data_IF_249345596284
#
_entry.id   IF_249345596284
#
_cell.length_a   1.000
_cell.length_b   1.000
_cell.length_c   1.000
_cell.angle_alpha   90.00
_cell.angle_beta   90.00
_cell.angle_gamma   90.00
#
_symmetry.space_group_name_H-M   'P 1'
#
loop_
_entity.id
_entity.type
_entity.pdbx_description
1 polymer ?
#
# COMPACT_ATOMS: atom_id res chain seq x y z
N UNK A 1 19.32 -2.40 -19.05
CA UNK A 1 20.24 -3.04 -18.22
C UNK A 1 20.24 -2.64 -16.45
N UNK A 2 19.74 -3.29 -15.74
CA UNK A 2 19.36 -2.39 -14.13
C UNK A 2 20.72 -1.98 -13.59
N UNK A 3 21.44 -2.91 -14.03
CA UNK A 3 22.75 -3.08 -12.84
C UNK A 3 23.96 -2.97 -13.35
N UNK A 4 25.21 -2.47 -13.52
CA UNK A 4 26.18 -2.39 -14.41
C UNK A 4 27.38 -2.71 -13.44
N UNK A 5 28.15 -3.60 -13.25
CA UNK A 5 29.81 -3.42 -12.22
C UNK A 5 30.62 -3.89 -13.42
N UNK A 6 31.52 -2.42 -13.18
CA UNK A 6 33.13 -2.52 -13.77
C UNK A 6 34.16 -2.23 -13.21
N UNK A 7 35.40 -2.78 -13.36
CA UNK A 7 36.63 -2.64 -12.81
C UNK A 7 37.54 -1.90 -14.33
N UNK A 8 37.93 -0.89 -13.99
CA UNK A 8 38.60 -0.34 -14.71
C UNK A 8 40.34 -0.18 -13.92
N UNK A 9 41.27 -0.28 -14.79
CA UNK A 9 43.02 0.17 -14.30
C UNK A 9 42.74 1.97 -14.15
N UNK A 10 43.26 2.57 -12.99
CA UNK A 10 43.22 3.72 -12.41
C UNK A 10 44.79 4.34 -12.30
N UNK A 11 45.65 3.91 -12.49
CA UNK A 11 47.43 3.45 -12.04
C UNK A 11 48.09 2.08 -12.50
N UNK A 12 49.45 2.12 -12.98
CA UNK A 12 50.32 1.39 -12.90
C UNK A 12 51.30 1.86 -12.43
N UNK A 13 52.33 1.28 -11.47
CA UNK A 13 53.76 1.43 -10.79
C UNK A 13 54.27 0.21 -11.34
N UNK A 14 55.22 0.29 -11.63
CA UNK A 14 56.95 -0.39 -12.00
C UNK A 14 57.73 -0.40 -10.44
N UNK A 15 57.73 -1.90 -10.34
CA UNK A 15 58.41 -2.38 -9.28
C UNK A 15 59.92 -2.82 -8.85
N UNK A 16 60.60 -1.77 -9.23
CA UNK A 16 62.04 -2.38 -9.96
C UNK A 16 62.68 -2.68 -8.83
N UNK A 17 62.27 -1.98 -7.27
CA UNK A 17 63.06 -2.04 -6.54
C UNK A 17 62.64 -3.60 -5.59
N UNK A 18 61.35 -4.50 -6.11
CA UNK A 18 60.33 -5.05 -5.38
C UNK A 18 61.57 -6.56 -6.71
N UNK A 19 61.69 -7.52 -5.85
CA UNK A 19 61.94 -9.17 -6.50
C UNK A 19 60.58 -9.70 -6.45
N UNK A 20 59.96 -10.29 -7.03
CA UNK A 20 58.64 -11.25 -7.35
C UNK A 20 59.11 -12.59 -6.23
N UNK A 21 58.24 -12.96 -5.32
CA UNK A 21 58.26 -13.99 -4.44
C UNK A 21 57.84 -15.32 -4.76
N UNK A 22 57.07 -15.48 -6.30
CA UNK A 22 56.95 -16.81 -6.83
C UNK A 22 58.32 -16.89 -7.46
N UNK A 23 58.73 -15.94 -8.46
CA UNK A 23 59.42 -15.92 -9.45
C UNK A 23 60.39 -14.65 -9.57
N UNK A 24 61.70 -15.16 -8.80
CA UNK A 24 62.60 -13.82 -8.19
C UNK A 24 62.86 -12.81 -9.77
N UNK A 25 63.14 -14.17 -11.11
CA UNK A 25 63.58 -13.79 -12.19
C UNK A 25 62.44 -13.08 -13.03
N UNK A 26 61.43 -12.58 -12.77
CA UNK A 26 60.34 -12.35 -13.25
C UNK A 26 60.25 -10.84 -12.83
N UNK A 27 60.15 -9.85 -13.99
CA UNK A 27 59.02 -8.61 -13.80
C UNK A 27 57.48 -8.29 -12.97
N UNK A 28 57.77 -7.65 -12.06
CA UNK A 28 56.62 -7.06 -10.94
C UNK A 28 55.89 -5.99 -11.54
N UNK A 29 54.92 -5.82 -11.48
CA UNK A 29 53.86 -4.45 -11.79
C UNK A 29 53.20 -4.21 -10.41
N UNK A 30 52.57 -3.20 -9.84
CA UNK A 30 51.32 -3.11 -8.69
C UNK A 30 50.72 -2.44 -9.72
N UNK A 31 49.27 -2.63 -9.99
CA UNK A 31 48.26 -2.03 -10.59
C UNK A 31 47.46 -1.62 -9.62
N UNK A 32 46.63 -0.58 -9.82
CA UNK A 32 45.48 -0.50 -9.02
C UNK A 32 44.06 -0.38 -9.66
N UNK A 33 43.06 -1.12 -9.21
CA UNK A 33 41.99 -1.10 -9.84
C UNK A 33 40.82 -0.32 -9.32
N UNK A 34 40.02 0.59 -9.45
CA UNK A 34 38.41 1.31 -9.04
C UNK A 34 37.29 0.26 -9.49
N UNK A 35 36.34 -0.52 -9.01
CA UNK A 35 34.96 -0.86 -9.13
C UNK A 35 34.18 0.42 -9.52
N UNK A 36 33.44 0.46 -10.58
CA UNK A 36 32.42 1.44 -10.86
C UNK A 36 31.13 0.55 -11.00
N UNK A 37 29.66 1.09 -9.97
CA UNK A 37 28.77 0.53 -9.97
C UNK A 37 27.58 1.66 -10.75
N UNK A 38 27.04 0.98 -11.46
CA UNK A 38 25.55 1.68 -12.43
C UNK A 38 24.87 1.03 -11.93
N UNK A 39 23.23 2.07 -11.33
CA UNK A 39 22.20 1.17 -11.56
C UNK A 39 21.26 2.37 -11.86
N UNK A 40 20.24 2.09 -12.89
CA UNK A 40 19.10 3.33 -13.13
C UNK A 40 18.81 4.40 -12.09
N UNK A 41 19.01 4.00 -11.14
CA UNK A 41 18.90 5.19 -10.23
C UNK A 41 20.21 6.07 -9.53
N UNK A 42 21.27 5.13 -9.58
CA UNK A 42 22.67 5.99 -9.04
C UNK A 42 23.92 5.29 -9.57
N UNK A 43 24.87 6.18 -9.53
CA UNK A 43 26.06 5.39 -10.36
C UNK A 43 27.45 5.41 -8.49
N UNK A 44 27.85 5.22 -8.50
CA UNK A 44 29.16 4.56 -7.54
C UNK A 44 30.48 4.60 -8.12
N UNK A 45 31.50 4.81 -6.84
CA UNK A 45 32.48 4.20 -7.48
C UNK A 45 32.70 3.90 -6.18
N UNK A 46 34.26 2.91 -6.23
CA UNK A 46 34.84 2.52 -4.90
C UNK A 46 35.51 3.34 -4.46
N UNK A 47 34.96 3.67 -2.83
CA UNK A 47 36.17 4.84 -2.20
C UNK A 47 37.13 4.60 -2.43
N UNK A 48 38.22 3.49 -2.21
CA UNK A 48 39.16 3.05 -1.72
C UNK A 48 39.66 2.23 -3.42
N UNK A 49 40.96 2.45 -4.30
CA UNK A 49 41.02 1.72 -5.14
C UNK A 49 41.70 0.10 -5.01
N UNK A 50 41.44 -0.62 -5.03
CA UNK A 50 42.30 -1.80 -5.00
C UNK A 50 43.59 -1.91 -5.97
N UNK A 51 45.00 -2.39 -5.12
CA UNK A 51 46.07 -2.61 -5.19
C UNK A 51 46.08 -4.34 -5.52
N UNK A 52 46.65 -4.63 -6.83
CA UNK A 52 47.09 -6.04 -7.02
C UNK A 52 48.59 -6.21 -7.75
N UNK A 53 49.42 -6.83 -7.33
CA UNK A 53 50.30 -7.07 -7.83
C UNK A 53 50.20 -8.20 -9.34
N UNK A 54 51.11 -7.88 -10.49
CA UNK A 54 51.27 -9.05 -11.46
C UNK A 54 52.43 -9.16 -12.31
N UNK A 55 52.95 -10.47 -12.50
CA UNK A 55 53.59 -10.96 -13.15
C UNK A 55 53.37 -10.39 -14.63
N UNK A 56 54.96 -9.80 -15.01
CA UNK A 56 54.34 -9.16 -16.05
C UNK A 56 54.67 -9.99 -17.69
N UNK A 57 55.58 -11.36 -16.98
CA UNK A 57 55.67 -12.38 -18.27
C UNK A 57 54.94 -13.42 -18.12
N UNK A 58 54.35 -13.87 -16.70
CA UNK A 58 53.33 -14.67 -16.81
C UNK A 58 51.91 -14.34 -16.90
N UNK A 59 51.68 -13.42 -16.71
CA UNK A 59 50.42 -12.59 -16.91
C UNK A 59 49.39 -12.95 -15.62
N UNK A 60 50.31 -13.46 -14.28
CA UNK A 60 49.21 -13.97 -12.77
C UNK A 60 49.35 -13.00 -12.48
N UNK A 61 48.33 -12.73 -11.20
CA UNK A 61 48.12 -11.95 -10.17
C UNK A 61 49.00 -12.72 -9.16
N UNK A 62 49.48 -11.87 -8.71
CA UNK A 62 50.48 -12.47 -7.20
C UNK A 62 49.42 -11.90 -5.69
N UNK A 63 49.01 -13.63 -5.32
CA UNK A 63 48.26 -13.52 -4.35
C UNK A 63 48.52 -12.71 -3.12
N UNK A 64 47.76 -12.20 -2.35
CA UNK A 64 48.09 -11.06 -0.98
C UNK A 64 48.89 -12.07 0.02
N UNK A 65 48.05 -13.60 0.24
CA UNK A 65 49.27 -14.16 1.02
C UNK A 65 50.70 -14.48 0.41
N UNK A 66 51.16 -13.96 -0.70
CA UNK A 66 52.94 -14.15 -0.86
C UNK A 66 53.59 -12.38 -0.68
N UNK A 67 52.60 -12.03 -0.56
CA UNK A 67 52.87 -10.08 -0.39
C UNK A 67 53.69 -10.18 0.80
N UNK A 68 55.45 -9.70 0.38
CA UNK A 68 56.13 -9.65 1.25
C UNK A 68 56.05 -8.34 2.11
N UNK A 69 56.83 -7.78 3.10
CA UNK A 69 56.66 -6.51 4.01
C UNK A 69 56.99 -5.41 3.04
N UNK A 70 57.94 -5.37 2.30
CA UNK A 70 58.03 -4.36 1.49
C UNK A 70 57.55 -4.32 0.40
N UNK A 71 56.46 -5.55 -0.10
CA UNK A 71 55.33 -4.90 -0.85
C UNK A 71 53.87 -4.12 -0.67
N UNK A 72 53.90 -4.68 1.11
CA UNK A 72 52.71 -3.91 1.48
C UNK A 72 53.18 -2.71 1.61
N UNK A 73 54.29 -1.61 2.15
CA UNK A 73 54.85 -1.00 2.54
C UNK A 73 54.64 0.37 0.87
N UNK A 74 55.68 -0.81 -0.14
CA UNK A 74 55.36 -0.13 -1.42
C UNK A 74 53.82 0.47 -2.17
N UNK A 75 53.11 -0.67 -1.80
CA UNK A 75 51.54 -0.58 -1.95
C UNK A 75 51.14 0.47 -1.11
N UNK A 76 51.29 0.78 -0.02
CA UNK A 76 50.73 2.14 0.83
C UNK A 76 50.93 3.05 0.89
N UNK A 77 52.42 3.13 0.27
CA UNK A 77 53.07 4.54 -0.72
C UNK A 77 52.50 4.86 -1.81
N UNK A 78 52.77 3.89 -2.56
CA UNK A 78 51.55 4.37 -3.66
C UNK A 78 50.16 4.49 -3.96
N UNK A 79 49.27 3.80 -3.15
CA UNK A 79 48.05 3.81 -2.88
C UNK A 79 47.61 5.74 -2.33
N UNK A 80 48.88 6.08 -1.96
CA UNK A 80 47.82 7.60 -1.73
C UNK A 80 48.36 8.72 -3.28
N UNK A 81 49.06 8.17 -4.02
CA UNK A 81 49.60 9.06 -5.71
C UNK A 81 47.98 8.49 -6.65
N UNK A 82 47.43 7.17 -6.19
CA UNK A 82 46.49 6.75 -6.88
C UNK A 82 45.23 8.59 -6.99
N UNK A 83 44.96 8.79 -8.05
CA UNK A 83 43.79 9.69 -8.55
C UNK A 83 42.58 9.35 -7.37
N UNK A 84 42.11 9.71 -7.08
CA UNK A 84 40.63 10.23 -5.59
C UNK A 84 39.47 10.10 -7.16
N UNK A 85 38.39 9.03 -6.86
CA UNK A 85 37.58 9.25 -7.44
C UNK A 85 36.50 9.92 -7.65
N UNK A 86 36.78 10.45 -8.77
CA UNK A 86 35.50 11.94 -9.39
C UNK A 86 34.54 11.95 -8.57
N UNK A 87 33.68 11.02 -7.46
CA UNK A 87 32.99 10.88 -7.06
C UNK A 87 32.41 9.34 -6.13
N UNK A 88 31.96 9.25 -4.95
CA UNK A 88 31.90 8.04 -4.31
C UNK A 88 30.45 7.57 -4.58
N UNK A 89 29.42 8.78 -5.08
CA UNK A 89 27.90 8.40 -5.22
C UNK A 89 27.03 9.28 -5.67
N UNK A 90 26.03 9.10 -6.76
CA UNK A 90 26.01 10.24 -7.60
C UNK A 90 24.42 9.83 -8.09
N UNK A 91 23.39 10.21 -7.76
CA UNK A 91 22.10 9.66 -8.18
C UNK A 91 22.03 10.19 -9.98
N UNK A 92 21.54 9.65 -10.08
CA UNK A 92 21.08 9.92 -11.94
C UNK A 92 19.92 10.76 -12.07
N UNK A 93 19.95 11.51 -12.89
CA UNK A 93 18.08 12.09 -13.91
C UNK A 93 17.00 11.12 -13.12
N UNK A 94 17.40 10.30 -13.36
CA UNK A 94 16.26 9.11 -12.92
C UNK A 94 15.48 9.13 -11.53
N UNK A 95 16.94 8.77 -10.95
CA UNK A 95 16.86 8.66 -9.50
C UNK A 95 16.63 9.82 -8.78
N UNK A 96 16.79 10.96 -9.02
CA UNK A 96 16.61 12.13 -8.79
C UNK A 96 14.62 12.28 -8.79
N UNK A 97 14.17 12.03 -10.21
CA UNK A 97 12.54 11.64 -10.98
C UNK A 97 12.10 11.27 -9.70
N UNK A 98 12.58 9.44 -9.63
CA UNK A 98 12.17 8.63 -8.21
C UNK A 98 11.93 9.26 -6.98
N UNK A 99 12.87 9.86 -6.51
CA UNK A 99 12.86 10.43 -5.03
C UNK A 99 12.04 11.66 -5.07
N UNK A 100 11.67 12.28 -6.73
CA UNK A 100 10.45 13.37 -6.09
C UNK A 100 9.03 12.57 -6.45
N UNK A 101 9.13 11.29 -7.28
CA UNK A 101 7.56 10.48 -6.90
C UNK A 101 7.59 9.94 -5.89
N UNK A 102 8.48 9.70 -5.08
CA UNK A 102 7.94 9.01 -3.40
C UNK A 102 7.89 10.23 -3.09
N UNK A 103 8.06 11.20 -2.61
CA UNK A 103 7.67 12.10 -1.82
C UNK A 103 6.31 12.88 -2.18
N UNK A 104 6.10 12.85 -3.63
CA UNK A 104 5.01 13.15 -3.86
C UNK A 104 3.40 12.55 -3.67
N UNK A 105 3.92 11.22 -3.77
CA UNK A 105 3.47 10.02 -2.92
C UNK A 105 2.69 9.77 -1.63
N UNK A 106 3.87 10.14 -0.70
CA UNK A 106 3.93 10.51 0.57
C UNK A 106 3.02 11.75 1.35
N UNK A 107 3.17 12.80 0.31
CA UNK A 107 2.52 13.56 0.41
C UNK A 107 0.99 13.51 0.55
N UNK A 108 0.64 12.79 -0.83
CA UNK A 108 -0.62 12.68 -1.20
C UNK A 108 -1.24 11.33 -0.16
N UNK A 109 -0.38 10.38 0.81
CA UNK A 109 -1.10 10.15 2.01
C UNK A 109 -1.56 10.60 2.83
N UNK A 110 -0.50 11.70 3.25
CA UNK A 110 -0.65 12.59 4.43
C UNK A 110 -2.03 13.47 4.23
N UNK A 111 -2.17 13.93 3.15
CA UNK A 111 -3.60 14.87 2.52
C UNK A 111 -4.43 14.31 2.95
N UNK A 112 -4.33 12.46 2.02
CA UNK A 112 -5.90 12.02 1.76
C UNK A 112 -6.46 11.37 3.48
N UNK A 113 -5.32 11.05 4.39
CA UNK A 113 -5.34 10.71 5.82
C UNK A 113 -5.79 12.35 6.67
N UNK A 114 -5.45 13.48 5.96
CA UNK A 114 -5.78 14.55 7.14
C UNK A 114 -6.86 15.41 6.40
N UNK A 115 -7.31 15.27 5.49
CA UNK A 115 -8.44 16.24 4.79
C UNK A 115 -9.70 15.48 5.54
N UNK A 116 -10.77 16.36 5.94
CA UNK A 116 -11.99 16.49 6.91
C UNK A 116 -12.43 15.62 5.74
N UNK A 117 -14.14 14.64 6.37
CA UNK A 117 -14.88 14.05 6.12
C UNK A 117 -15.54 14.86 4.56
N UNK A 118 -15.75 14.59 3.67
CA UNK A 118 -16.63 15.13 2.84
C UNK A 118 -18.42 15.45 3.71
N UNK A 119 -18.79 16.26 3.51
CA UNK A 119 -20.23 16.49 4.52
C UNK A 119 -21.17 15.50 4.14
N UNK A 120 -21.62 14.90 5.37
CA UNK A 120 -22.73 13.93 4.95
C UNK A 120 -23.83 14.38 3.92
N UNK A 121 -24.69 13.54 3.10
CA UNK A 121 -25.47 14.05 2.52
C UNK A 121 -26.89 14.04 3.44
N UNK A 122 -27.74 14.93 2.85
CA UNK A 122 -29.21 14.74 3.65
C UNK A 122 -29.83 13.82 3.78
N UNK A 123 -29.51 12.69 3.26
CA UNK A 123 -30.12 11.21 3.11
C UNK A 123 -29.59 10.63 4.47
N UNK A 124 -27.94 10.82 4.84
CA UNK A 124 -27.14 10.12 5.71
C UNK A 124 -27.32 11.00 7.43
N UNK A 125 -27.78 12.62 7.12
CA UNK A 125 -27.81 12.62 8.38
C UNK A 125 -29.51 12.28 8.32
N UNK A 126 -30.53 12.40 7.83
CA UNK A 126 -31.97 11.49 8.13
C UNK A 126 -32.04 10.38 8.92
N UNK A 127 -31.09 9.54 8.14
CA UNK A 127 -31.14 8.23 8.63
C UNK A 127 -30.37 7.58 10.20
N UNK A 128 -29.26 9.10 10.04
CA UNK A 128 -29.00 9.23 11.94
C UNK A 128 -29.79 9.77 12.91
N UNK A 129 -30.95 10.59 12.48
CA UNK A 129 -32.21 11.07 13.74
C UNK A 129 -32.81 10.29 13.92
N UNK A 130 -32.81 10.31 15.33
CA UNK A 130 -33.73 9.97 16.24
C UNK A 130 -35.52 9.26 15.12
N UNK A 131 -35.32 8.12 15.63
CA UNK A 131 -36.76 7.18 14.85
C UNK A 131 -38.42 8.00 15.79
N UNK A 132 -38.48 8.48 15.26
CA UNK A 132 -40.12 8.91 16.11
C UNK A 132 -41.09 8.04 15.30
N UNK A 133 -41.88 8.24 15.72
CA UNK A 133 -43.84 7.77 15.94
C UNK A 133 -44.11 8.75 14.52
N UNK A 134 -44.80 8.23 13.09
CA UNK A 134 -45.33 8.46 12.20
C UNK A 134 -43.90 9.06 11.02
N UNK A 135 -42.77 8.57 11.12
CA UNK A 135 -41.33 8.35 10.33
C UNK A 135 -41.95 7.20 9.52
N UNK A 136 -41.18 7.50 8.00
CA UNK A 136 -41.70 6.73 6.76
C UNK A 136 -40.16 6.27 6.49
N UNK A 137 -39.88 5.42 6.37
CA UNK A 137 -38.80 5.00 5.84
C UNK A 137 -38.84 4.01 4.69
N UNK A 138 -37.81 3.48 3.54
CA UNK A 138 -38.12 2.88 2.10
C UNK A 138 -37.03 1.96 2.35
N UNK A 139 -37.32 0.53 1.97
CA UNK A 139 -36.13 -0.47 1.92
C UNK A 139 -36.81 -1.64 1.39
N UNK A 140 -36.58 -2.37 1.88
CA UNK A 140 -37.39 -3.92 1.95
C UNK A 140 -37.42 -4.46 3.33
N UNK A 141 -38.15 -5.55 3.27
CA UNK A 141 -38.36 -7.15 3.86
C UNK A 141 -37.84 -7.72 3.51
N UNK A 142 -37.58 -9.07 4.35
CA UNK A 142 -37.07 -10.45 4.04
C UNK A 142 -38.07 -11.04 5.09
N UNK A 143 -39.29 -11.96 4.64
CA UNK A 143 -39.74 -13.24 5.92
C UNK A 143 -39.29 -14.12 5.47
N UNK A 144 -38.69 -14.95 6.56
CA UNK A 144 -38.49 -16.05 7.10
C UNK A 144 -39.09 -16.93 7.11
N UNK A 145 -39.13 -18.80 6.56
CA UNK A 145 -39.95 -19.88 6.71
C UNK A 145 -39.68 -20.24 7.73
N UNK A 146 -38.73 -20.40 8.24
CA UNK A 146 -38.02 -20.46 9.48
C UNK A 146 -37.32 -19.69 10.23
N UNK A 147 -37.18 -18.99 11.49
CA UNK A 147 -36.78 -18.60 12.53
C UNK A 147 -35.23 -18.53 12.00
N UNK A 148 -34.69 -17.54 11.58
CA UNK A 148 -32.90 -17.17 11.63
C UNK A 148 -32.50 -18.09 9.87
N UNK A 149 -33.57 -18.25 9.75
CA UNK A 149 -32.99 -19.20 8.37
C UNK A 149 -33.67 -17.96 7.44
N UNK A 150 -32.65 -17.78 6.55
CA UNK A 150 -32.49 -17.01 4.93
C UNK A 150 -33.05 -17.34 3.70
N UNK A 151 -33.02 -18.62 3.91
CA UNK A 151 -32.75 -19.79 2.37
C UNK A 151 -34.22 -19.59 1.98
N UNK A 152 -34.42 -19.08 1.01
CA UNK A 152 -36.20 -19.25 0.92
C UNK A 152 -37.09 -18.07 1.08
N UNK A 153 -36.13 -17.00 1.65
CA UNK A 153 -36.85 -15.61 2.06
C UNK A 153 -37.72 -14.78 1.28
N UNK A 154 -38.91 -14.96 1.36
CA UNK A 154 -39.55 -13.38 0.52
C UNK A 154 -39.27 -12.52 1.02
N UNK A 155 -38.75 -11.55 0.01
CA UNK A 155 -38.29 -10.70 0.06
C UNK A 155 -39.62 -9.46 -0.55
N UNK A 156 -39.66 -8.26 -0.10
CA UNK A 156 -40.64 -7.52 -0.64
C UNK A 156 -39.85 -5.75 -0.24
N UNK A 157 -40.21 -5.01 -1.29
CA UNK A 157 -39.23 -3.82 -1.51
C UNK A 157 -40.93 -2.60 -1.39
N UNK A 158 -40.70 -1.67 -0.57
CA UNK A 158 -41.39 -0.82 -0.69
C UNK A 158 -41.41 0.12 0.68
N UNK A 159 -42.50 1.23 1.24
CA UNK A 159 -42.30 2.06 2.66
C UNK A 159 -42.72 1.48 3.17
N UNK A 160 -42.41 2.07 4.64
CA UNK A 160 -42.32 1.13 6.04
C UNK A 160 -42.77 2.50 6.71
N UNK A 161 -44.01 2.35 7.61
CA UNK A 161 -44.44 3.52 8.68
C UNK A 161 -44.14 2.87 10.17
N UNK A 162 -43.52 4.32 10.94
CA UNK A 162 -43.43 3.66 12.43
C UNK A 162 -44.73 4.22 12.58
N UNK A 163 -45.58 3.14 13.54
CA UNK A 163 -46.94 3.31 13.79
C UNK A 163 -46.54 3.92 15.54
N UNK A 164 -46.19 2.90 15.90
CA UNK A 164 -45.96 3.44 17.74
C UNK A 164 -44.40 2.69 18.32
N UNK A 165 -44.06 3.79 19.21
CA UNK A 165 -42.55 3.24 19.89
C UNK A 165 -42.96 2.93 21.30
N UNK A 166 -42.74 1.58 21.70
CA UNK A 166 -42.98 1.37 23.18
C UNK A 166 -41.27 1.00 23.60
N UNK A 167 -41.05 1.99 24.04
CA UNK A 167 -39.71 1.83 25.24
C UNK A 167 -38.42 1.68 23.66
N UNK A 168 -38.38 -0.05 23.21
CA UNK A 168 -36.89 0.32 22.47
C UNK A 168 -37.51 -0.90 21.45
N UNK A 169 -39.03 -1.11 21.45
CA UNK A 169 -39.70 -1.37 20.13
C UNK A 169 -40.58 -1.31 19.21
N UNK A 170 -40.17 -1.35 18.04
CA UNK A 170 -40.55 -0.50 17.04
C UNK A 170 -41.89 -0.85 16.34
N UNK A 171 -42.83 -0.19 16.16
CA UNK A 171 -44.28 -1.31 15.78
C UNK A 171 -44.53 -0.23 14.12
N UNK A 172 -43.53 -1.37 13.39
CA UNK A 172 -43.69 -1.27 11.57
C UNK A 172 -44.82 -1.28 11.17
N UNK A 173 -45.64 -0.80 9.77
CA UNK A 173 -46.44 -1.20 9.22
C UNK A 173 -45.90 -0.79 7.84
N UNK A 174 -45.61 -1.87 6.95
CA UNK A 174 -44.88 -1.76 4.94
C UNK A 174 -46.99 -1.26 4.73
N UNK A 175 -46.12 -0.48 3.74
CA UNK A 175 -47.22 -0.17 2.64
C UNK A 175 -48.03 -1.26 2.32
N UNK A 176 -49.25 -0.92 1.91
CA UNK A 176 -50.29 -2.14 1.29
C UNK A 176 -49.68 -2.68 -0.17
N UNK A 177 -49.44 -1.84 -1.08
CA UNK A 177 -48.29 -2.37 -1.77
C UNK A 177 -47.30 -2.08 -2.24
N UNK A 178 -46.58 -3.80 -1.77
CA UNK A 178 -45.07 -3.99 -1.91
C UNK A 178 -44.97 -4.71 -3.00
N UNK A 179 -43.76 -4.41 -3.99
CA UNK A 179 -43.47 -4.96 -4.86
C UNK A 179 -42.17 -6.05 -4.52
N UNK A 180 -42.22 -7.05 -5.56
CA UNK A 180 -41.45 -8.59 -5.20
C UNK A 180 -40.19 -8.15 -6.20
N UNK A 181 -39.75 -7.42 -6.73
CA UNK A 181 -38.96 -6.66 -7.28
C UNK A 181 -38.01 -5.46 -7.08
N UNK A 182 -37.00 -4.72 -6.81
CA UNK A 182 -37.05 -4.13 -6.78
C UNK A 182 -37.54 -2.66 -7.56
N UNK A 183 -38.07 -1.54 -6.87
CA UNK A 183 -38.38 -0.58 -8.16
C UNK A 183 -37.71 0.99 -6.88
N UNK A 184 -37.45 2.22 -7.73
CA UNK A 184 -37.49 3.26 -7.46
C UNK A 184 -38.29 4.00 -6.69
N UNK A 185 -37.66 4.48 -5.44
CA UNK A 185 -38.54 4.90 -4.52
C UNK A 185 -39.83 6.05 -4.62
N UNK A 186 -39.67 6.64 -5.84
CA UNK A 186 -40.93 7.70 -6.47
C UNK A 186 -41.40 7.10 -7.03
N UNK A 187 -41.85 5.69 -7.56
CA UNK A 187 -42.48 4.45 -8.44
C UNK A 187 -43.65 4.02 -7.66
N UNK A 188 -43.08 3.83 -5.93
CA UNK A 188 -44.07 3.02 -5.16
C UNK A 188 -44.85 4.14 -3.83
N UNK A 189 -45.67 3.38 -3.59
CA UNK A 189 -47.00 4.03 -2.80
C UNK A 189 -46.26 4.42 -1.23
N UNK A 190 -46.73 5.60 -1.02
CA UNK A 190 -46.08 6.24 0.38
C UNK A 190 -46.70 6.79 1.26
N UNK A 191 -47.85 6.59 0.94
CA UNK A 191 -49.39 7.32 1.64
C UNK A 191 -50.20 6.42 2.24
N UNK A 192 -50.38 5.26 1.60
CA UNK A 192 -51.09 3.88 2.18
C UNK A 192 -50.24 2.69 2.48
N UNK A 193 -50.74 2.58 4.26
CA UNK A 193 -50.20 1.87 4.64
C UNK A 193 -51.28 0.49 5.56
N UNK A 194 -50.60 -0.68 5.83
CA UNK A 194 -51.42 -1.30 6.51
C UNK A 194 -51.76 -1.44 7.45
N UNK A 195 -53.20 -1.65 8.37
CA UNK A 195 -53.23 -1.46 9.64
C UNK A 195 -52.54 -2.22 10.81
N UNK A 196 -51.84 -3.76 10.50
CA UNK A 196 -51.68 -4.33 10.74
C UNK A 196 -49.74 -3.68 11.27
N UNK A 197 -49.36 -3.62 12.05
CA UNK A 197 -48.15 -3.54 12.71
C UNK A 197 -47.19 -4.65 13.02
N UNK A 198 -46.03 -4.54 12.88
CA UNK A 198 -45.11 -6.00 13.34
C UNK A 198 -44.25 -5.40 14.08
N UNK A 199 -44.24 -5.82 15.56
CA UNK A 199 -43.06 -5.00 16.76
C UNK A 199 -41.60 -5.48 15.96
N UNK A 200 -40.59 -4.91 16.00
CA UNK A 200 -39.27 -4.96 15.77
C UNK A 200 -38.14 -4.02 17.06
N UNK A 201 -36.96 -4.66 16.78
CA UNK A 201 -36.27 -4.13 17.48
C UNK A 201 -34.99 -4.00 16.61
N UNK A 202 -34.39 -2.52 16.92
CA UNK A 202 -32.88 -1.96 16.18
C UNK A 202 -31.89 -2.99 16.04
N UNK A 203 -31.03 -3.95 15.15
CA UNK A 203 -30.07 -4.53 15.16
C UNK A 203 -28.76 -3.99 15.06
N UNK A 204 -28.95 -3.15 14.07
CA UNK A 204 -27.96 -2.39 13.21
C UNK A 204 -28.35 -0.98 12.80
N UNK A 205 -27.46 -0.03 13.20
CA UNK A 205 -27.79 1.71 12.22
C UNK A 205 -26.60 1.67 12.36
N UNK A 206 -26.18 1.91 10.92
CA UNK A 206 -25.21 2.58 10.13
C UNK A 206 -25.68 3.58 9.55
N UNK A 207 -24.91 4.73 9.07
CA UNK A 207 -24.62 5.83 8.52
C UNK A 207 -25.69 5.61 7.30
N UNK A 208 -26.63 5.00 6.40
CA UNK A 208 -26.77 4.65 5.12
C UNK A 208 -27.67 3.26 5.62
N UNK A 209 -28.01 2.93 6.64
CA UNK A 209 -28.63 1.68 7.09
C UNK A 209 -29.03 1.29 8.21
N UNK A 210 -30.50 1.09 8.57
CA UNK A 210 -31.26 0.80 9.43
C UNK A 210 -31.59 -0.54 9.37
N UNK A 211 -31.02 -1.80 10.27
CA UNK A 211 -31.57 -3.03 10.01
C UNK A 211 -32.44 -3.24 11.68
N UNK A 212 -33.61 -3.81 11.31
CA UNK A 212 -34.40 -4.25 12.49
C UNK A 212 -35.02 -5.63 12.26
N UNK A 213 -35.06 -6.11 13.49
CA UNK A 213 -35.49 -7.86 13.59
C UNK A 213 -36.41 -7.78 14.14
N UNK A 214 -38.24 -8.23 13.97
CA UNK A 214 -38.84 -8.84 14.26
C UNK A 214 -38.89 -9.30 15.69
N UNK A 215 -40.02 -8.60 16.81
CA UNK A 215 -39.59 -9.80 18.24
C UNK A 215 -39.87 -11.33 17.56
N UNK A 216 -40.62 -12.19 16.76
CA UNK A 216 -40.74 -13.66 16.50
C UNK A 216 -39.73 -13.62 15.41
N UNK A 217 -38.50 -12.61 15.35
CA UNK A 217 -37.07 -13.16 14.38
C UNK A 217 -37.85 -14.01 12.79
N UNK A 218 -38.61 -13.31 13.04
CA UNK A 218 -39.37 -14.28 11.13
C UNK A 218 -39.17 -13.12 10.27
N UNK A 219 -39.08 -11.81 10.64
CA UNK A 219 -39.39 -10.90 9.94
C UNK A 219 -37.68 -9.91 9.75
N UNK A 220 -37.07 -9.50 8.79
CA UNK A 220 -36.00 -8.26 9.00
C UNK A 220 -36.32 -7.57 8.09
N UNK A 221 -35.83 -6.37 8.65
CA UNK A 221 -35.93 -5.26 7.86
C UNK A 221 -35.27 -4.29 7.39
N UNK A 222 -34.87 -4.02 6.34
CA UNK A 222 -33.55 -2.97 5.87
C UNK A 222 -33.98 -1.89 5.59
N UNK A 223 -33.57 -0.49 6.07
CA UNK A 223 -34.06 0.98 5.81
C UNK A 223 -32.99 1.66 4.90
N UNK A 224 -33.13 1.94 3.89
CA UNK A 224 -31.80 2.73 3.26
C UNK A 224 -32.19 4.34 2.95
N UNK A 225 -33.02 4.63 3.13
CA UNK A 225 -33.52 5.51 3.14
C UNK A 225 -34.88 6.09 3.79
N UNK A 226 -34.86 7.80 4.82
CA UNK A 226 -36.08 8.49 5.13
C UNK A 226 -36.29 9.26 4.55
N UNK A 227 -37.75 9.40 4.30
CA UNK A 227 -39.11 10.68 3.90
C UNK A 227 -38.95 11.57 4.49
#
# INVERSE_FOLDING_TARGET
>A
MFFRVEQFEEAVFETESLANPIAPANAMVLVFYRTWLGTAICNAYSKKPRGEYWDTVQKRKIARRHWTPAMRTFHDEKITAVPRAPYTFKFTIFGYIFILAIIAFFAYLTYDSTKPPLPKSREAIAMEEAINVGDVFFGHLEAFKVKGDPLGARVRFGWFKVVSVEQDTFFIAPAREMNKVYKAKETLNSTDFEEESTPALIKTRETYSIRMLSVDEKTEYYFDSKK
#
